data_IF_867217172533
#
_entry.id   IF_867217172533
#
_cell.length_a   1.000
_cell.length_b   1.000
_cell.length_c   1.000
_cell.angle_alpha   90.00
_cell.angle_beta   90.00
_cell.angle_gamma   90.00
#
_symmetry.space_group_name_H-M   'P 1'
#
loop_
_entity.id
_entity.type
_entity.pdbx_description
1 polymer ?
#
# COMPACT_ATOMS: atom_id res chain seq x y z
N UNK A 1 -17.10 21.51 -18.03
CA UNK A 1 -15.92 20.44 -18.65
C UNK A 1 -15.38 22.15 -19.49
N UNK A 2 -14.22 22.14 -19.30
CA UNK A 2 -13.25 23.32 -20.19
C UNK A 2 -12.27 22.44 -20.84
N UNK A 3 -12.87 22.33 -22.10
CA UNK A 3 -12.52 21.60 -22.95
C UNK A 3 -11.28 22.42 -23.91
N UNK A 4 -10.38 23.58 -23.21
CA UNK A 4 -9.63 24.40 -23.51
C UNK A 4 -8.23 23.76 -22.97
N UNK A 5 -7.09 23.05 -23.34
CA UNK A 5 -5.87 22.86 -22.99
C UNK A 5 -6.08 21.46 -22.69
N UNK A 6 -6.03 20.63 -23.28
CA UNK A 6 -6.46 18.85 -22.74
C UNK A 6 -4.67 18.82 -22.33
N UNK A 7 -4.71 18.69 -21.08
CA UNK A 7 -3.54 17.54 -20.48
C UNK A 7 -4.53 16.73 -19.57
N UNK A 8 -5.27 15.98 -20.93
CA UNK A 8 -6.55 14.70 -20.11
C UNK A 8 -5.34 13.99 -20.80
N UNK A 9 -4.72 12.50 -20.14
CA UNK A 9 -4.64 10.89 -20.30
C UNK A 9 -5.75 9.95 -20.25
N UNK A 10 -5.84 9.54 -21.43
CA UNK A 10 -6.94 8.38 -20.99
C UNK A 10 -6.19 7.04 -20.34
N UNK A 11 -6.92 5.69 -19.89
CA UNK A 11 -7.12 5.18 -18.91
C UNK A 11 -5.77 4.13 -20.20
N UNK A 12 -5.92 3.95 -20.83
CA UNK A 12 -4.89 3.24 -21.71
C UNK A 12 -3.54 3.46 -22.16
N UNK A 13 -3.57 4.95 -21.87
CA UNK A 13 -2.31 5.51 -21.82
C UNK A 13 -1.91 5.38 -20.33
N UNK A 14 -2.74 5.28 -19.28
CA UNK A 14 -2.09 5.64 -18.26
C UNK A 14 -1.54 4.11 -18.17
N UNK A 15 -2.02 2.94 -18.39
CA UNK A 15 -1.99 1.63 -18.25
C UNK A 15 -0.76 1.04 -19.29
N UNK A 16 -0.50 1.95 -20.73
CA UNK A 16 0.78 1.73 -20.99
C UNK A 16 2.45 2.09 -19.96
N UNK A 17 1.89 3.48 -19.14
CA UNK A 17 3.07 4.14 -17.96
C UNK A 17 3.13 3.46 -17.21
N UNK A 18 2.26 2.65 -16.48
CA UNK A 18 2.55 2.89 -15.04
C UNK A 18 1.31 1.00 -14.82
N UNK A 19 1.97 0.72 -13.81
CA UNK A 19 1.50 -0.74 -13.62
C UNK A 19 0.16 -0.63 -12.80
N UNK A 20 -0.92 -1.65 -13.13
CA UNK A 20 -2.02 -1.57 -12.43
C UNK A 20 -2.17 -1.49 -10.86
N UNK A 21 -1.27 -1.68 -10.48
CA UNK A 21 -1.09 -1.72 -8.77
C UNK A 21 -1.51 0.47 -8.42
N UNK A 22 -0.15 0.27 -8.90
CA UNK A 22 -0.04 1.94 -8.96
C UNK A 22 -1.64 2.69 -9.58
N UNK A 23 -2.45 2.54 -10.51
CA UNK A 23 -3.17 3.27 -11.45
C UNK A 23 -4.42 3.09 -9.92
N UNK A 24 -4.41 1.50 -9.20
CA UNK A 24 -5.86 1.01 -8.81
C UNK A 24 -6.00 1.97 -7.41
N UNK A 25 -4.28 2.12 -6.76
CA UNK A 25 -4.21 2.68 -5.36
C UNK A 25 -4.31 4.06 -5.29
N UNK A 26 -3.89 5.09 -6.58
CA UNK A 26 -4.32 6.12 -6.92
C UNK A 26 -5.58 6.43 -7.17
N UNK A 27 -6.59 5.71 -7.57
CA UNK A 27 -7.91 6.07 -7.47
C UNK A 27 -8.71 5.82 -6.32
N UNK A 28 -8.44 4.94 -5.69
CA UNK A 28 -9.18 4.40 -4.70
C UNK A 28 -8.44 5.08 -3.11
N UNK A 29 -7.33 5.90 -3.03
CA UNK A 29 -6.90 6.35 -2.25
C UNK A 29 -7.77 7.60 -2.18
N UNK A 30 -9.13 8.20 -2.52
CA UNK A 30 -9.90 9.30 -2.05
C UNK A 30 -11.49 9.16 -2.48
N UNK A 31 -11.90 9.26 -1.34
CA UNK A 31 -13.12 9.25 -1.01
C UNK A 31 -13.84 9.03 -2.66
N UNK A 32 -15.05 8.65 -2.73
CA UNK A 32 -15.74 8.59 -4.08
C UNK A 32 -16.34 9.56 -4.31
N UNK A 33 -16.50 10.67 -4.01
CA UNK A 33 -17.51 12.16 -3.33
C UNK A 33 -16.24 13.42 -3.79
N UNK A 34 -14.68 12.74 -3.71
CA UNK A 34 -13.46 13.68 -3.38
C UNK A 34 -12.99 13.88 -5.20
N UNK A 35 -12.90 15.36 -5.54
CA UNK A 35 -12.30 15.64 -6.82
C UNK A 35 -10.87 14.66 -6.59
N UNK A 36 -10.76 13.81 -7.65
CA UNK A 36 -9.31 13.59 -8.05
C UNK A 36 -8.54 14.00 -8.99
N UNK A 37 -7.18 14.67 -8.55
CA UNK A 37 -6.13 14.80 -9.07
C UNK A 37 -5.40 14.05 -9.80
N UNK A 38 -4.71 13.35 -10.46
CA UNK A 38 -4.31 12.23 -10.93
C UNK A 38 -2.36 12.83 -11.01
N UNK A 39 -1.94 12.78 -9.92
CA UNK A 39 -0.65 13.18 -9.98
C UNK A 39 0.44 12.29 -10.76
N UNK A 40 0.56 12.34 -12.09
CA UNK A 40 1.26 11.65 -13.12
C UNK A 40 3.09 11.43 -12.49
N UNK A 41 3.41 12.41 -12.13
CA UNK A 41 4.93 12.63 -11.42
C UNK A 41 4.90 11.59 -10.40
N UNK A 42 4.33 12.17 -9.41
CA UNK A 42 4.33 11.09 -8.05
C UNK A 42 4.11 9.69 -8.36
N UNK A 43 3.01 9.12 -9.75
CA UNK A 43 2.53 7.78 -9.62
C UNK A 43 4.23 6.97 -10.12
N UNK A 44 5.16 7.80 -11.28
CA UNK A 44 6.15 7.49 -12.09
C UNK A 44 7.53 7.56 -10.33
N UNK A 45 7.03 8.43 -9.56
CA UNK A 45 8.18 8.33 -8.41
C UNK A 45 8.36 6.58 -7.87
N UNK A 46 9.81 6.14 -7.90
CA UNK A 46 10.56 5.08 -7.70
C UNK A 46 11.02 5.03 -6.13
N UNK A 47 10.54 6.70 -5.26
CA UNK A 47 11.10 6.50 -3.76
C UNK A 47 10.10 6.45 -2.84
N UNK A 48 10.28 6.96 -1.52
CA UNK A 48 9.21 6.92 -0.49
C UNK A 48 8.45 7.93 -0.85
N UNK A 49 8.25 8.62 -1.49
CA UNK A 49 7.37 10.15 -1.75
C UNK A 49 6.04 8.98 -2.50
N UNK A 50 6.60 8.20 -3.09
CA UNK A 50 5.04 7.44 -3.85
C UNK A 50 4.49 6.61 -2.89
N UNK A 51 3.55 6.52 -2.58
CA UNK A 51 3.13 5.86 -1.32
C UNK A 51 3.01 4.20 -1.49
N UNK A 52 2.53 3.84 -3.38
CA UNK A 52 2.68 2.45 -3.69
C UNK A 52 3.69 2.12 -3.76
N UNK A 53 5.00 2.70 -3.65
CA UNK A 53 6.46 1.99 -3.55
C UNK A 53 6.18 1.60 -2.19
N UNK A 54 6.16 2.75 -1.04
CA UNK A 54 6.57 2.31 0.09
C UNK A 54 5.95 1.29 0.46
N UNK A 55 4.69 0.93 0.36
CA UNK A 55 3.66 -0.45 0.12
C UNK A 55 4.32 -1.67 -0.21
N UNK A 56 4.78 -1.46 -1.34
CA UNK A 56 5.47 -2.59 -1.90
C UNK A 56 6.69 -3.09 -1.60
N UNK A 57 7.49 -2.02 -0.85
CA UNK A 57 8.78 -1.97 -0.24
C UNK A 57 8.67 -2.82 1.35
N UNK A 58 7.58 -2.53 1.89
CA UNK A 58 7.25 -2.70 3.09
C UNK A 58 6.76 -4.77 3.33
N UNK A 59 6.01 -4.84 1.86
CA UNK A 59 5.30 -6.30 1.99
C UNK A 59 6.66 -7.14 0.89
N UNK A 60 7.71 -6.80 0.51
CA UNK A 60 8.71 -7.23 0.23
C UNK A 60 9.43 -7.64 1.59
N UNK A 61 9.60 -6.82 2.26
CA UNK A 61 10.98 -6.98 3.76
C UNK A 61 9.85 -8.24 4.52
N UNK A 62 8.54 -7.94 4.54
CA UNK A 62 7.87 -8.92 5.17
C UNK A 62 8.30 -10.20 4.75
N UNK A 63 7.51 -10.52 3.35
CA UNK A 63 7.78 -11.50 2.46
C UNK A 63 8.93 -12.65 3.17
N UNK A 64 10.11 -11.29 2.83
CA UNK A 64 11.48 -12.01 2.82
C UNK A 64 11.73 -12.48 4.49
N UNK A 65 11.19 -11.62 5.41
CA UNK A 65 11.46 -12.11 7.06
C UNK A 65 10.55 -13.70 6.99
N UNK A 66 9.45 -13.36 6.43
CA UNK A 66 8.78 -15.33 6.49
C UNK A 66 9.42 -16.18 6.04
N UNK A 67 10.28 -15.86 4.81
CA UNK A 67 10.38 -16.80 3.70
C UNK A 67 12.17 -17.28 5.17
N UNK A 68 12.85 -16.17 5.62
CA UNK A 68 13.93 -16.39 6.88
C UNK A 68 13.70 -17.29 7.87
N UNK A 69 12.63 -16.69 8.36
CA UNK A 69 11.97 -17.63 9.72
C UNK A 69 11.70 -19.10 9.74
N UNK A 70 11.36 -19.93 8.16
CA UNK A 70 11.45 -21.04 7.83
C UNK A 70 10.49 -21.96 8.92
N UNK A 71 9.66 -21.55 9.54
CA UNK A 71 9.25 -22.07 10.46
C UNK A 71 7.79 -22.36 10.45
N UNK A 72 7.21 -23.94 10.48
CA UNK A 72 5.39 -23.59 10.00
C UNK A 72 4.91 -22.33 11.51
N UNK A 73 3.86 -21.84 11.53
CA UNK A 73 3.48 -20.73 12.18
C UNK A 73 3.00 -21.51 12.60
N UNK A 74 2.91 -22.29 13.78
CA UNK A 74 1.94 -23.48 15.02
C UNK A 74 1.02 -22.64 15.03
N UNK A 75 0.28 -23.69 15.49
CA UNK A 75 -1.38 -23.40 15.98
C UNK A 75 -1.62 -22.30 17.18
N UNK A 76 -1.98 -21.13 15.93
CA UNK A 76 -2.43 -20.34 16.91
C UNK A 76 -3.01 -19.98 18.90
N UNK A 77 -3.61 -21.22 18.81
CA UNK A 77 -4.13 -21.28 20.39
C UNK A 77 -2.71 -21.62 21.16
N UNK A 78 -1.74 -21.42 20.78
CA UNK A 78 -0.54 -22.04 21.57
C UNK A 78 0.51 -20.25 21.83
N UNK A 79 -0.32 -19.32 21.27
CA UNK A 79 0.50 -18.01 21.11
C UNK A 79 0.24 -17.39 22.00
N UNK A 80 1.59 -17.12 22.93
CA UNK A 80 1.77 -16.09 24.25
C UNK A 80 1.67 -14.83 24.23
N UNK A 81 0.73 -14.03 23.81
CA UNK A 81 0.25 -12.84 23.80
C UNK A 81 0.61 -11.35 24.97
N UNK A 82 0.94 -12.19 26.05
CA UNK A 82 1.91 -11.89 27.25
C UNK A 82 3.47 -11.49 26.86
N UNK A 83 4.08 -11.91 25.83
CA UNK A 83 5.50 -11.54 25.32
C UNK A 83 4.95 -10.29 24.86
N UNK A 84 4.14 -9.88 24.51
CA UNK A 84 4.66 -8.48 23.95
C UNK A 84 4.30 -7.33 24.58
N UNK A 85 5.55 -6.78 24.65
CA UNK A 85 5.78 -5.67 26.13
C UNK A 85 6.00 -4.41 25.07
N UNK A 86 6.52 -4.49 23.81
CA UNK A 86 7.69 -3.14 24.06
C UNK A 86 6.25 -2.44 22.93
N UNK A 87 5.99 -0.69 22.60
CA UNK A 87 5.15 -0.22 22.64
C UNK A 87 5.06 0.00 21.44
N UNK A 88 5.67 -0.58 20.41
CA UNK A 88 5.78 -0.33 19.11
C UNK A 88 4.77 -1.94 18.53
N UNK A 89 5.37 -3.09 19.33
CA UNK A 89 4.18 -4.27 18.68
C UNK A 89 3.59 -4.37 19.54
N UNK A 90 2.64 -3.87 20.89
CA UNK A 90 1.35 -3.10 21.31
C UNK A 90 1.00 -2.11 20.25
N UNK A 91 1.23 -1.37 19.97
CA UNK A 91 0.92 -0.77 18.97
C UNK A 91 0.01 -1.26 17.26
N UNK A 92 1.33 -1.97 16.98
CA UNK A 92 0.87 -2.75 16.10
C UNK A 92 -0.27 -3.68 15.93
N UNK A 93 -0.30 -4.83 17.12
CA UNK A 93 -1.52 -5.25 17.57
C UNK A 93 -2.55 -4.97 17.17
N UNK A 94 -2.50 -3.56 17.99
CA UNK A 94 -4.13 -2.85 18.29
C UNK A 94 -4.19 -2.62 16.30
N UNK A 95 -3.87 -2.00 15.57
CA UNK A 95 -3.73 -1.75 14.44
C UNK A 95 -4.22 -2.99 14.05
N UNK A 96 -3.57 -4.14 13.84
CA UNK A 96 -4.42 -5.09 13.10
C UNK A 96 -5.32 -5.28 13.89
N UNK A 97 -6.10 -5.39 15.36
CA UNK A 97 -7.00 -5.42 15.83
C UNK A 97 -8.13 -4.60 15.17
N UNK A 98 -8.09 -3.61 14.39
CA UNK A 98 -8.81 -2.64 13.93
C UNK A 98 -9.24 -2.73 12.57
N UNK A 99 -8.07 -3.82 11.81
CA UNK A 99 -8.05 -4.05 10.55
C UNK A 99 -9.36 -5.08 10.17
N UNK A 100 -10.44 -4.22 9.30
CA UNK A 100 -11.77 -4.94 8.88
C UNK A 100 -11.59 -6.25 8.14
#
# INVERSE_FOLDING_TARGET
MSTRKANFITLDELKDQLSSDIIRYFFIMRGANSHLDFDLDLAKDESEKNPVYYLQYANARISNLLTRYDKEISDKEKVDFTLLKEKDEIALAKLLSEFP
#
